data_IF_021170544237
#
_entry.id   IF_021170544237
#
_cell.length_a   1.000
_cell.length_b   1.000
_cell.length_c   1.000
_cell.angle_alpha   90.00
_cell.angle_beta   90.00
_cell.angle_gamma   90.00
#
_symmetry.space_group_name_H-M   'P 1'
#
loop_
_entity.id
_entity.type
_entity.pdbx_description
1 polymer ?
#
# COMPACT_ATOMS: atom_id res chain seq x y z
N UNK A 1 -2.58 27.28 4.70
CA UNK A 1 -3.89 25.92 4.45
C UNK A 1 -2.70 24.79 4.66
N UNK A 2 -2.92 23.60 5.01
CA UNK A 2 -2.17 22.22 5.18
C UNK A 2 -3.07 21.47 4.88
N UNK A 3 -2.29 20.15 4.07
CA UNK A 3 -3.33 18.54 4.00
C UNK A 3 -2.77 17.67 5.02
N UNK A 4 -3.78 17.35 6.05
CA UNK A 4 -3.27 15.98 6.78
C UNK A 4 -3.68 14.96 6.00
N UNK A 5 -2.58 13.65 5.91
CA UNK A 5 -3.07 12.32 4.97
C UNK A 5 -3.55 11.76 7.02
N UNK A 6 -4.29 10.98 6.83
CA UNK A 6 -4.91 10.13 8.16
C UNK A 6 -4.88 8.62 8.52
N UNK A 7 -5.22 8.51 6.55
CA UNK A 7 -5.63 7.34 6.58
C UNK A 7 -4.58 5.80 6.30
N UNK A 8 -3.13 6.38 6.43
CA UNK A 8 -2.15 5.74 6.73
C UNK A 8 -1.51 5.30 7.63
N UNK A 9 -1.61 4.00 8.07
CA UNK A 9 -0.98 3.23 9.15
C UNK A 9 0.32 2.93 9.14
N UNK A 10 0.80 3.04 10.55
CA UNK A 10 2.26 2.55 10.69
C UNK A 10 2.83 1.69 9.68
N UNK A 11 3.88 1.77 9.02
CA UNK A 11 4.37 0.37 8.26
C UNK A 11 5.18 -0.19 9.07
N UNK A 12 5.12 -1.35 8.77
CA UNK A 12 5.88 -2.87 9.17
C UNK A 12 7.43 -2.66 9.88
N UNK A 13 8.08 -2.02 9.01
CA UNK A 13 9.54 -1.21 9.01
C UNK A 13 9.48 0.42 9.13
N UNK A 14 10.92 0.76 9.21
CA UNK A 14 10.67 2.53 9.04
C UNK A 14 10.77 2.72 7.29
N UNK A 15 11.63 2.18 6.58
CA UNK A 15 11.92 1.67 5.43
C UNK A 15 10.09 1.84 4.55
N UNK A 16 8.79 0.88 5.22
CA UNK A 16 8.50 0.74 4.47
C UNK A 16 7.40 2.56 5.14
N UNK A 17 7.34 2.64 6.33
CA UNK A 17 6.70 3.89 6.45
C UNK A 17 7.21 5.19 5.23
N UNK A 18 8.74 5.57 5.08
CA UNK A 18 9.03 6.11 3.97
C UNK A 18 8.51 6.29 2.69
N UNK A 19 8.19 4.56 2.68
CA UNK A 19 7.88 4.08 0.76
C UNK A 19 6.52 4.74 0.48
N UNK A 20 5.65 4.16 2.07
CA UNK A 20 4.32 4.27 1.72
C UNK A 20 3.50 6.24 1.92
N UNK A 21 5.01 7.14 2.51
CA UNK A 21 4.74 8.31 2.14
C UNK A 21 5.07 8.58 1.32
N UNK A 22 6.14 8.71 0.89
CA UNK A 22 6.79 9.15 -0.61
C UNK A 22 5.73 8.36 -1.39
N UNK A 23 5.13 7.24 -1.96
CA UNK A 23 4.43 6.62 -2.79
C UNK A 23 2.94 7.61 -3.06
N UNK A 24 2.55 7.96 -1.88
CA UNK A 24 1.03 8.82 -1.60
C UNK A 24 1.49 9.68 -1.88
N UNK A 25 2.82 10.75 -2.01
CA UNK A 25 2.66 11.99 -2.07
C UNK A 25 3.08 12.04 -4.07
N UNK A 26 3.92 11.33 -4.12
CA UNK A 26 4.32 11.30 -5.67
C UNK A 26 2.55 10.56 -6.36
N UNK A 27 1.68 9.76 -6.29
CA UNK A 27 0.31 9.62 -6.51
C UNK A 27 0.13 10.46 -6.34
N UNK A 28 -0.47 11.49 -5.76
CA UNK A 28 -1.14 12.83 -5.22
C UNK A 28 -0.48 13.73 -6.43
N UNK A 29 0.41 14.08 -6.73
CA UNK A 29 1.16 15.16 -7.48
C UNK A 29 0.88 14.36 -8.52
N UNK A 30 1.18 13.31 -9.35
CA UNK A 30 0.72 12.36 -10.44
C UNK A 30 -0.51 12.17 -11.23
N UNK A 31 -1.33 12.84 -10.25
CA UNK A 31 -2.95 13.36 -10.23
C UNK A 31 -3.22 14.75 -10.30
N UNK A 32 -2.27 15.62 -9.94
CA UNK A 32 -3.14 16.88 -9.61
C UNK A 32 -3.41 17.56 -10.72
N UNK A 33 -2.71 17.04 -12.31
CA UNK A 33 -2.87 18.19 -13.51
C UNK A 33 -4.78 17.50 -13.73
N UNK A 34 -5.02 16.16 -13.17
CA UNK A 34 -6.22 15.89 -13.89
C UNK A 34 -7.20 15.94 -12.62
N UNK A 35 -6.79 16.79 -11.84
CA UNK A 35 -7.47 17.04 -10.70
C UNK A 35 -9.19 17.03 -10.95
N UNK A 36 -9.74 17.76 -11.62
CA UNK A 36 -10.34 18.85 -11.70
C UNK A 36 -11.58 17.10 -12.33
N UNK A 37 -11.05 16.22 -13.93
CA UNK A 37 -11.47 15.42 -14.30
C UNK A 37 -11.77 14.30 -13.10
N UNK A 38 -10.60 14.19 -12.78
CA UNK A 38 -11.02 12.70 -11.53
C UNK A 38 -12.19 13.10 -10.58
N UNK A 39 -12.32 14.62 -10.46
CA UNK A 39 -12.99 14.60 -9.28
C UNK A 39 -14.77 14.97 -9.47
N UNK A 40 -14.69 15.06 -10.76
CA UNK A 40 -16.13 15.36 -11.64
C UNK A 40 -16.46 13.81 -12.16
N UNK A 41 -15.56 12.38 -12.02
CA UNK A 41 -15.89 11.60 -12.50
C UNK A 41 -16.30 10.12 -11.67
N UNK A 42 -14.89 10.79 -10.43
CA UNK A 42 -15.58 9.97 -9.19
C UNK A 42 -16.08 10.92 -8.31
N UNK A 43 -17.45 10.78 -7.76
CA UNK A 43 -17.70 11.60 -6.63
C UNK A 43 -17.57 11.40 -5.68
N UNK A 44 -17.94 11.61 -4.19
CA UNK A 44 -17.28 11.61 -3.24
C UNK A 44 -17.84 10.38 -2.79
N UNK A 45 -19.02 9.85 -2.56
CA UNK A 45 -20.01 8.08 -2.39
C UNK A 45 -19.31 7.02 -2.48
N UNK A 46 -18.28 7.17 -3.81
CA UNK A 46 -17.28 6.34 -4.55
C UNK A 46 -15.98 6.45 -3.90
N UNK A 47 -15.51 7.44 -3.90
CA UNK A 47 -14.37 7.45 -2.68
C UNK A 47 -14.56 7.05 -1.24
N UNK A 48 -15.89 7.63 -0.77
CA UNK A 48 -16.36 6.56 0.29
C UNK A 48 -15.64 5.06 0.54
N UNK A 49 -16.96 4.89 -0.71
CA UNK A 49 -16.95 3.28 -0.48
C UNK A 49 -15.85 2.44 -0.68
N UNK A 50 -14.30 3.52 -1.64
CA UNK A 50 -13.36 2.76 -1.70
C UNK A 50 -12.63 2.78 -0.52
N UNK A 51 -12.24 3.63 0.44
CA UNK A 51 -11.98 3.54 1.58
C UNK A 51 -11.91 2.25 2.29
N UNK A 52 -13.66 2.16 2.26
CA UNK A 52 -14.12 0.93 3.12
C UNK A 52 -13.69 0.04 2.99
N UNK A 53 -14.34 -0.05 1.59
CA UNK A 53 -13.04 -1.38 0.77
C UNK A 53 -12.24 -1.79 1.09
N UNK A 54 -11.05 -0.96 0.93
CA UNK A 54 -9.74 -0.97 1.01
C UNK A 54 -9.61 -1.23 2.34
N UNK A 55 -10.16 -0.90 3.66
CA UNK A 55 -10.32 -0.72 4.67
C UNK A 55 -10.21 -2.19 5.02
N UNK A 56 -11.15 -3.06 5.12
CA UNK A 56 -12.07 -4.49 5.01
C UNK A 56 -11.35 -5.60 4.28
N UNK A 57 -11.08 -5.46 2.97
CA UNK A 57 -10.47 -6.28 2.22
C UNK A 57 -8.92 -6.02 1.91
N UNK A 58 -8.19 -5.21 2.55
CA UNK A 58 -6.81 -4.86 1.52
C UNK A 58 -6.09 -4.73 0.53
N UNK A 59 -4.96 -5.59 0.53
CA UNK A 59 -4.13 -5.45 -1.03
C UNK A 59 -5.39 -6.29 -1.97
N UNK A 60 -6.62 -6.80 -0.83
CA UNK A 60 -7.39 -7.69 -2.10
C UNK A 60 -8.75 -7.37 -2.56
N UNK A 61 -8.81 -5.79 -2.32
CA UNK A 61 -9.83 -5.05 -2.52
C UNK A 61 -10.00 -4.73 -3.78
N UNK A 62 -11.07 -4.73 -4.54
CA UNK A 62 -11.54 -4.16 -5.45
C UNK A 62 -12.41 -2.93 -5.55
N UNK A 63 -12.37 -1.69 -6.21
CA UNK A 63 -11.97 -0.47 -6.11
C UNK A 63 -13.09 0.35 -7.29
N UNK A 64 -13.88 1.01 -7.12
CA UNK A 64 -14.17 1.93 -8.31
C UNK A 64 -13.09 2.88 -9.13
N UNK A 65 -13.02 2.50 -9.65
CA UNK A 65 -11.93 3.68 -10.27
C UNK A 65 -12.40 3.48 -11.95
N UNK A 66 -11.62 4.98 -12.52
CA UNK A 66 -11.96 5.52 -13.64
C UNK A 66 -10.88 4.63 -14.76
N UNK A 67 -11.46 4.02 -15.64
CA UNK A 67 -10.94 2.89 -16.68
C UNK A 67 -9.79 4.22 -17.56
N UNK A 68 -8.23 4.19 -18.05
CA UNK A 68 -7.77 4.91 -19.26
C UNK A 68 -8.48 4.90 -20.09
N UNK A 69 -8.70 6.02 -20.88
CA UNK A 69 -9.29 6.90 -21.40
C UNK A 69 -11.21 5.98 -21.70
N UNK A 70 -11.89 6.23 -21.04
CA UNK A 70 -13.09 6.08 -20.73
C UNK A 70 -13.87 6.69 -19.80
N UNK A 71 -14.82 7.47 -19.87
CA UNK A 71 -15.60 7.98 -18.87
C UNK A 71 -16.38 7.13 -17.39
N UNK A 72 -15.97 5.87 -18.07
CA UNK A 72 -17.00 4.60 -17.22
C UNK A 72 -16.24 4.51 -15.87
N UNK A 73 -16.91 4.40 -14.92
CA UNK A 73 -16.83 3.73 -13.96
C UNK A 73 -15.95 2.22 -13.73
N UNK A 74 -15.42 1.40 -12.98
CA UNK A 74 -15.80 0.03 -13.22
C UNK A 74 -14.90 -0.30 -11.72
N UNK A 75 -15.41 -1.91 -11.48
CA UNK A 75 -14.52 -2.04 -10.17
C UNK A 75 -13.51 -2.88 -10.46
N UNK A 76 -11.87 -2.18 -10.06
CA UNK A 76 -10.98 -2.88 -10.21
C UNK A 76 -10.05 -3.00 -9.25
N UNK A 77 -9.34 -4.59 -9.14
CA UNK A 77 -8.35 -4.17 -8.23
C UNK A 77 -7.77 -3.52 -8.02
N UNK A 78 -7.40 -3.42 -6.75
CA UNK A 78 -6.64 -2.81 -5.78
C UNK A 78 -5.26 -1.80 -6.62
N UNK A 79 -4.60 -3.51 -6.71
CA UNK A 79 -3.09 -3.63 -7.02
C UNK A 79 -3.36 -3.49 -8.11
N UNK A 80 -4.06 -3.39 -9.25
CA UNK A 80 -3.77 -3.07 -10.74
C UNK A 80 -3.78 -1.38 -10.87
N UNK A 81 -4.82 -0.75 -10.11
CA UNK A 81 -4.86 0.98 -9.99
C UNK A 81 -2.97 1.12 -9.08
N UNK A 82 -2.51 0.78 -7.95
CA UNK A 82 -1.26 1.08 -7.39
C UNK A 82 -0.29 0.38 -8.80
N UNK A 83 -0.26 -0.52 -9.11
CA UNK A 83 0.68 -0.63 -10.60
C UNK A 83 0.45 0.86 -11.10
N UNK A 84 -0.62 0.32 -12.01
CA UNK A 84 -0.85 1.99 -13.01
C UNK A 84 -0.10 3.59 -12.16
N UNK A 85 -0.21 3.86 -11.36
CA UNK A 85 0.14 4.65 -10.21
C UNK A 85 1.44 4.72 -10.18
N UNK A 86 1.95 3.54 -9.74
CA UNK A 86 3.61 3.74 -9.64
C UNK A 86 4.26 4.23 -10.79
N UNK A 87 4.63 4.09 -11.86
CA UNK A 87 5.63 4.65 -12.70
C UNK A 87 5.03 6.44 -13.02
N UNK A 88 3.73 6.66 -12.96
CA UNK A 88 3.08 7.82 -12.94
C UNK A 88 4.12 8.46 -11.47
N UNK A 89 3.68 7.95 -10.43
CA UNK A 89 4.21 8.98 -9.36
C UNK A 89 5.94 8.88 -9.25
N UNK A 90 6.54 7.82 -9.68
CA UNK A 90 7.95 8.51 -10.10
C UNK A 90 8.34 9.29 -10.70
N UNK A 91 7.61 9.22 -12.01
CA UNK A 91 7.71 10.31 -12.82
C UNK A 91 7.59 12.17 -12.57
N UNK A 92 6.40 12.28 -11.71
CA UNK A 92 5.84 13.26 -10.78
C UNK A 92 6.85 13.70 -9.73
N UNK A 93 7.26 12.51 -9.04
CA UNK A 93 8.75 12.90 -7.96
C UNK A 93 9.92 13.55 -8.38
N UNK A 94 10.31 12.88 -9.63
CA UNK A 94 11.46 13.48 -10.62
C UNK A 94 11.76 14.59 -10.94
N UNK A 95 10.03 15.12 -10.95
CA UNK A 95 10.20 16.52 -10.86
C UNK A 95 10.57 17.86 -9.43
N UNK A 96 10.51 17.17 -8.63
CA UNK A 96 11.13 17.46 -7.37
C UNK A 96 12.55 17.55 -6.61
N UNK A 97 12.79 18.33 -5.31
CA UNK A 97 13.83 18.06 -5.09
C UNK A 97 14.26 16.92 -4.27
N UNK A 98 13.41 16.11 -4.58
CA UNK A 98 13.82 14.13 -3.84
C UNK A 98 15.00 13.93 -4.78
N UNK A 99 15.84 13.44 -3.87
CA UNK A 99 16.70 12.77 -4.47
C UNK A 99 16.49 11.26 -5.40
N UNK A 100 16.98 11.01 -6.91
CA UNK A 100 16.93 9.57 -7.54
C UNK A 100 16.83 8.43 -6.94
N UNK A 101 17.82 8.58 -6.38
CA UNK A 101 18.39 7.16 -5.56
C UNK A 101 17.66 6.70 -4.57
N UNK A 102 17.05 7.61 -3.25
CA UNK A 102 16.00 7.69 -2.69
C UNK A 102 14.19 7.30 -3.14
N UNK A 103 13.78 7.55 -4.42
CA UNK A 103 12.63 7.30 -5.44
C UNK A 103 12.97 5.85 -5.81
N UNK A 104 14.03 6.06 -6.69
CA UNK A 104 14.16 4.15 -7.14
C UNK A 104 14.05 3.44 -5.53
N UNK A 105 14.82 3.52 -4.71
CA UNK A 105 14.85 2.70 -3.43
C UNK A 105 13.40 2.64 -2.88
N UNK A 106 12.92 3.81 -2.48
CA UNK A 106 11.18 3.50 -1.80
C UNK A 106 10.21 3.09 -2.72
N UNK A 107 10.22 3.62 -3.73
CA UNK A 107 9.40 3.19 -4.96
C UNK A 107 9.46 1.49 -5.06
N UNK A 108 10.61 1.10 -5.07
CA UNK A 108 10.81 -0.55 -5.50
C UNK A 108 10.33 -0.97 -4.01
N UNK A 109 10.32 -0.58 -3.01
CA UNK A 109 9.25 -1.50 -1.62
C UNK A 109 8.47 -1.41 -2.03
N UNK A 110 7.70 -0.34 -2.70
CA UNK A 110 6.27 -0.56 -3.04
C UNK A 110 6.19 -1.60 -4.18
N UNK A 111 6.40 -1.33 -5.15
CA UNK A 111 6.75 -2.25 -6.30
C UNK A 111 6.66 -3.83 -5.98
N UNK A 112 7.78 -4.15 -4.71
CA UNK A 112 7.71 -5.42 -4.48
C UNK A 112 6.61 -5.82 -3.49
N UNK A 113 6.16 -4.90 -2.89
CA UNK A 113 4.87 -5.16 -2.09
C UNK A 113 3.40 -5.58 -3.35
N UNK A 114 3.47 -4.92 -4.13
CA UNK A 114 2.70 -4.86 -5.37
C UNK A 114 2.73 -6.27 -6.18
N UNK A 115 3.87 -6.84 -6.15
CA UNK A 115 4.56 -7.93 -6.53
C UNK A 115 4.06 -9.42 -5.95
N UNK A 116 4.37 -9.21 -4.65
CA UNK A 116 4.06 -10.08 -3.31
C UNK A 116 2.69 -10.36 -2.99
N UNK A 117 1.84 -8.94 -3.41
CA UNK A 117 0.60 -8.67 -2.85
C UNK A 117 0.31 -8.45 -1.27
N UNK A 118 1.67 -8.08 -0.93
CA UNK A 118 2.03 -8.49 0.64
C UNK A 118 1.42 -6.84 1.61
N UNK A 119 0.93 -7.33 2.77
CA UNK A 119 0.41 -5.99 3.82
C UNK A 119 1.35 -7.09 4.90
N UNK A 120 1.50 -5.76 6.00
CA UNK A 120 1.66 -6.20 7.09
C UNK A 120 0.31 -6.47 7.89
N UNK A 121 -0.71 -6.59 7.79
CA UNK A 121 -1.85 -7.43 8.04
C UNK A 121 -1.99 -8.92 7.36
N UNK A 122 -1.70 -8.83 6.04
CA UNK A 122 -1.77 -10.15 5.54
C UNK A 122 -0.92 -11.68 5.65
N UNK A 123 0.31 -10.38 5.97
CA UNK A 123 1.62 -11.07 6.69
C UNK A 123 1.24 -11.53 8.25
N UNK A 124 0.67 -11.19 9.11
CA UNK A 124 0.59 -11.40 10.64
C UNK A 124 -0.90 -12.59 10.15
N UNK A 125 -1.99 -12.32 9.76
CA UNK A 125 -3.01 -13.15 9.03
C UNK A 125 -2.12 -14.62 8.67
N UNK A 126 -1.04 -14.33 7.83
CA UNK A 126 -0.86 -15.92 7.01
C UNK A 126 -0.09 -16.59 8.09
N UNK A 127 1.01 -15.82 9.14
CA UNK A 127 1.84 -16.51 10.23
C UNK A 127 0.91 -17.09 10.91
N UNK A 128 0.19 -16.47 11.33
CA UNK A 128 -0.69 -16.76 12.65
C UNK A 128 -1.83 -18.24 12.22
N UNK A 129 -2.44 -18.40 10.59
CA UNK A 129 -2.72 -19.80 10.51
C UNK A 129 -1.95 -20.58 10.39
N UNK A 130 -0.69 -20.69 9.98
CA UNK A 130 0.39 -21.29 9.77
C UNK A 130 0.58 -22.11 11.47
N UNK A 131 0.34 -21.01 12.01
CA UNK A 131 1.20 -21.44 13.23
C UNK A 131 -0.10 -22.63 14.50
N UNK A 132 -1.48 -21.64 13.63
CA UNK A 132 -2.29 -22.84 14.31
C UNK A 132 -2.37 -24.10 14.35
N UNK A 133 -1.72 -24.47 13.08
CA UNK A 133 -1.87 -26.03 12.59
C UNK A 133 -1.13 -26.88 14.04
N UNK A 134 -0.49 -26.17 14.79
CA UNK A 134 0.52 -26.88 15.76
C UNK A 134 1.26 -26.16 16.82
N UNK A 135 0.14 -25.43 17.23
CA UNK A 135 0.16 -24.20 18.80
C UNK A 135 -1.20 -23.67 18.97
N UNK A 136 -1.17 -23.86 20.53
CA UNK A 136 -2.39 -23.03 20.74
C UNK A 136 -2.68 -21.81 20.17
N UNK A 137 -3.80 -21.23 20.11
CA UNK A 137 -4.11 -19.75 20.30
C UNK A 137 -3.21 -18.96 20.47
N UNK A 138 -3.24 -18.93 22.08
CA UNK A 138 -2.35 -17.99 23.15
C UNK A 138 -1.01 -17.76 21.97
N UNK A 139 -0.46 -18.88 22.43
CA UNK A 139 1.27 -19.50 22.05
C UNK A 139 1.00 -18.87 20.48
N UNK A 140 0.36 -19.08 19.26
CA UNK A 140 0.60 -18.64 17.88
C UNK A 140 0.69 -17.07 17.80
N UNK A 141 -0.16 -16.47 18.66
CA UNK A 141 -0.31 -14.97 18.40
C UNK A 141 0.62 -14.62 19.33
N UNK A 142 1.83 -14.94 20.16
CA UNK A 142 2.55 -14.71 20.52
C UNK A 142 3.72 -14.84 19.76
N UNK A 143 3.65 -15.82 19.75
CA UNK A 143 4.90 -16.12 18.37
C UNK A 143 4.83 -15.16 17.37
N UNK A 144 3.86 -15.04 16.68
CA UNK A 144 3.76 -14.03 15.47
C UNK A 144 4.27 -12.89 16.07
N UNK A 145 4.01 -12.24 17.01
CA UNK A 145 3.99 -10.62 17.29
C UNK A 145 5.83 -11.34 17.74
N UNK A 146 6.38 -12.12 18.25
CA UNK A 146 7.69 -12.21 18.07
C UNK A 146 8.43 -12.39 17.23
N UNK A 147 8.07 -12.82 15.52
CA UNK A 147 8.45 -12.98 14.52
C UNK A 147 8.56 -11.83 13.87
N UNK A 148 7.21 -11.01 14.17
CA UNK A 148 6.90 -9.53 13.94
C UNK A 148 7.88 -8.68 14.38
N UNK A 149 7.87 -8.78 15.82
CA UNK A 149 9.35 -7.49 16.22
C UNK A 149 10.92 -7.48 15.84
N UNK A 150 10.76 -9.35 15.56
CA UNK A 150 12.23 -9.49 15.04
C UNK A 150 12.23 -9.13 13.57
N UNK A 151 11.37 -9.39 12.95
CA UNK A 151 11.75 -8.81 11.34
C UNK A 151 11.55 -7.19 11.38
N UNK A 152 10.81 -6.43 12.08
CA UNK A 152 10.59 -5.21 12.18
C UNK A 152 12.07 -4.23 12.87
N UNK A 153 13.13 -4.71 13.76
CA UNK A 153 14.33 -4.95 13.72
C UNK A 153 15.62 -4.58 13.10
N UNK A 154 15.14 -5.41 11.96
CA UNK A 154 16.09 -5.67 10.83
C UNK A 154 15.66 -4.62 9.83
N UNK A 155 14.67 -3.60 9.63
CA UNK A 155 14.49 -2.98 8.69
C UNK A 155 14.15 -3.17 7.52
N UNK A 156 14.26 -4.72 7.23
CA UNK A 156 14.29 -5.00 5.83
C UNK A 156 12.86 -4.76 5.38
N UNK A 157 12.49 -4.44 4.04
CA UNK A 157 11.24 -4.11 3.36
C UNK A 157 9.83 -5.88 3.56
N UNK A 158 9.15 -5.36 4.21
CA UNK A 158 8.10 -6.33 4.61
C UNK A 158 7.78 -7.08 3.16
N UNK A 159 8.01 -6.72 1.77
CA UNK A 159 7.40 -7.79 0.84
C UNK A 159 9.08 -8.76 0.74
N UNK A 160 10.55 -8.73 1.63
CA UNK A 160 11.39 -9.48 1.57
C UNK A 160 10.93 -10.79 3.19
N UNK A 161 10.00 -10.11 3.63
CA UNK A 161 9.89 -11.40 5.23
C UNK A 161 9.23 -12.39 4.59
N UNK A 162 10.06 -13.44 5.44
CA UNK A 162 9.45 -15.23 4.97
C UNK A 162 8.02 -15.47 5.83
N UNK A 163 7.65 -15.92 4.92
CA UNK A 163 6.01 -17.01 5.42
C UNK A 163 6.25 -18.46 6.29
N UNK A 164 7.54 -17.83 6.76
CA UNK A 164 7.67 -19.67 7.41
C UNK A 164 7.85 -19.09 8.89
N UNK A 165 7.45 -19.80 9.75
CA UNK A 165 7.28 -19.34 10.88
C UNK A 165 9.16 -20.08 11.70
#
# INVERSE_FOLDING_TARGET
LRIEIRSMPAGPTAADMCANGLFIIGAALAVLDDIHHLTSILPFHYTEHNFYRAAKYGVGAEIIWPHKNQVQLQDTPLLTVARDLLPRARDALAQTAVDESEIHRLLGIIEGRIETAMSGARWQRQITESLFKSLSPDEAFQTMLSLYMANQKTNTPLHEWTLSP
#
